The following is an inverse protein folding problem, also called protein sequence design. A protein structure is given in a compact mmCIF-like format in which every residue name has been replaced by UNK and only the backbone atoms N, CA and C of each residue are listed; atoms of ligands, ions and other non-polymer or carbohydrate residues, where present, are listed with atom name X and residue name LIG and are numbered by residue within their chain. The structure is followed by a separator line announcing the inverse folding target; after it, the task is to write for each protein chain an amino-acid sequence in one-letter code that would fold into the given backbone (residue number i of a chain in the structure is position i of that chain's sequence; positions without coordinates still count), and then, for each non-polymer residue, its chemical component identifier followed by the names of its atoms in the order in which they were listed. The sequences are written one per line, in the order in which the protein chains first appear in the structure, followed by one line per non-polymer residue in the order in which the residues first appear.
data_IF_003498591091
#
_entry.id   IF_003498591091
#
_cell.length_a   1.000
_cell.length_b   1.000
_cell.length_c   1.000
_cell.angle_alpha   90.00
_cell.angle_beta   90.00
_cell.angle_gamma   90.00
#
_symmetry.space_group_name_H-M   'P 1'
#
loop_
_entity.id
_entity.type
_entity.pdbx_description
1 polymer ?
#
# COMPACT_ATOMS: atom_id res chain seq x y z
N UNK A 1 22.59 7.86 15.55
CA UNK A 1 22.55 6.91 14.35
C UNK A 1 21.89 6.81 13.57
N UNK A 2 22.38 6.93 12.40
CA UNK A 2 21.24 7.39 10.90
C UNK A 2 20.80 5.84 11.04
N UNK A 3 19.77 5.20 10.62
CA UNK A 3 19.53 4.12 10.71
C UNK A 3 19.17 3.84 9.21
N UNK A 4 20.04 3.55 8.39
CA UNK A 4 20.75 2.96 6.83
C UNK A 4 20.34 1.48 6.60
N UNK A 5 19.47 1.66 6.15
CA UNK A 5 19.52 0.11 5.43
C UNK A 5 19.24 -0.03 3.62
N UNK A 6 19.99 -0.93 3.01
CA UNK A 6 20.31 -1.32 2.15
C UNK A 6 19.46 -2.04 1.52
N UNK A 7 18.93 -2.33 0.46
CA UNK A 7 18.02 -3.58 -0.13
C UNK A 7 18.86 -4.09 -1.59
N UNK A 8 18.75 -5.06 -1.92
CA UNK A 8 20.00 -5.18 -2.81
C UNK A 8 18.98 -6.14 -4.07
N UNK A 9 18.44 -6.33 -4.81
CA UNK A 9 18.43 -6.96 -6.03
C UNK A 9 17.69 -6.43 -7.24
N UNK A 10 17.10 -7.46 -8.17
CA UNK A 10 16.41 -6.18 -9.26
C UNK A 10 15.68 -5.24 -8.98
N UNK A 11 15.59 -4.33 -9.49
CA UNK A 11 15.02 -2.93 -9.10
C UNK A 11 14.00 -2.43 -10.03
N UNK A 12 12.84 -2.16 -9.75
CA UNK A 12 11.99 -1.45 -10.86
C UNK A 12 12.05 0.33 -10.57
N UNK A 13 11.69 0.80 -11.85
CA UNK A 13 11.98 2.53 -11.45
C UNK A 13 11.07 2.98 -12.36
N UNK A 14 10.48 4.18 -12.15
CA UNK A 14 9.92 5.41 -13.42
C UNK A 14 10.77 6.44 -13.05
N UNK A 15 11.06 6.89 -14.72
CA UNK A 15 11.29 8.20 -14.63
C UNK A 15 10.56 9.36 -15.45
N UNK A 16 8.74 8.86 -15.64
CA UNK A 16 8.22 9.52 -16.68
C UNK A 16 7.06 9.49 -16.64
N UNK A 17 6.21 9.62 -17.52
CA UNK A 17 4.66 9.02 -17.82
C UNK A 17 4.92 8.46 -19.26
N UNK A 18 4.56 7.20 -19.33
CA UNK A 18 4.07 6.22 -20.32
C UNK A 18 2.62 6.67 -21.36
N UNK A 19 2.27 7.40 -20.65
CA UNK A 19 1.34 7.56 -21.60
C UNK A 19 1.36 9.53 -22.38
N UNK A 20 2.79 9.47 -22.39
CA UNK A 20 3.15 11.15 -22.52
C UNK A 20 4.36 10.70 -23.58
N UNK A 21 5.26 9.72 -23.40
CA UNK A 21 6.20 9.13 -24.03
C UNK A 21 6.37 7.53 -24.40
N UNK A 22 7.41 6.69 -25.07
CA UNK A 22 7.46 5.93 -25.36
C UNK A 22 7.91 4.94 -23.56
N UNK A 23 7.15 3.92 -23.40
CA UNK A 23 7.30 3.29 -22.17
C UNK A 23 8.87 2.98 -21.78
N UNK A 24 9.16 2.49 -22.91
CA UNK A 24 10.67 1.94 -22.59
C UNK A 24 11.94 3.40 -21.80
N UNK A 25 11.46 4.96 -22.49
CA UNK A 25 11.64 5.90 -21.49
C UNK A 25 11.49 6.07 -20.42
N UNK A 26 10.47 5.59 -20.20
CA UNK A 26 9.61 5.97 -18.93
C UNK A 26 10.18 5.02 -17.82
N UNK A 27 10.08 3.66 -18.15
CA UNK A 27 10.42 2.41 -17.14
C UNK A 27 11.85 1.94 -17.18
N UNK A 28 12.47 1.50 -15.98
CA UNK A 28 13.60 0.66 -16.10
C UNK A 28 14.24 -0.22 -14.83
N UNK A 29 14.46 -1.71 -15.29
CA UNK A 29 14.50 -2.82 -14.65
C UNK A 29 15.80 -2.61 -14.53
N UNK A 30 16.60 -2.78 -13.62
CA UNK A 30 17.88 -2.80 -13.45
C UNK A 30 18.40 -4.26 -12.51
N UNK A 31 18.55 -5.20 -12.83
CA UNK A 31 19.14 -6.63 -12.56
C UNK A 31 19.86 -6.53 -11.69
N UNK A 32 21.05 -5.74 -11.51
CA UNK A 32 22.16 -5.56 -10.62
C UNK A 32 21.73 -4.25 -9.57
N UNK A 33 20.77 -3.95 -9.59
CA UNK A 33 19.94 -2.35 -8.32
C UNK A 33 19.98 -2.70 -7.22
N UNK A 34 19.89 -1.53 -6.51
CA UNK A 34 19.68 -1.17 -4.90
C UNK A 34 19.08 -0.22 -4.88
N UNK A 35 18.24 -0.22 -3.60
CA UNK A 35 17.86 1.10 -2.71
C UNK A 35 18.29 1.68 -1.42
N UNK A 36 18.95 2.49 -1.54
CA UNK A 36 19.69 3.08 -0.16
C UNK A 36 18.37 3.49 0.51
N UNK A 37 18.18 3.17 1.88
CA UNK A 37 17.04 4.10 2.66
C UNK A 37 17.99 4.58 3.78
N UNK A 38 17.62 5.98 4.03
CA UNK A 38 18.03 6.72 5.66
C UNK A 38 16.51 7.49 5.78
N UNK A 39 16.53 6.77 7.40
CA UNK A 39 15.83 7.24 8.28
C UNK A 39 14.32 7.29 8.00
N UNK A 40 13.85 5.91 7.11
CA UNK A 40 12.70 5.96 6.10
C UNK A 40 12.38 6.42 4.96
N UNK A 41 13.05 7.31 4.26
CA UNK A 41 13.28 7.88 3.33
C UNK A 41 14.62 7.20 1.87
N UNK A 42 13.85 6.89 0.77
CA UNK A 42 14.98 6.32 -0.01
C UNK A 42 15.77 7.77 -0.23
N UNK A 43 17.35 7.58 0.10
CA UNK A 43 18.12 8.36 -0.26
C UNK A 43 18.90 8.27 -1.62
N UNK A 44 19.16 7.15 -1.92
CA UNK A 44 19.54 7.08 -3.64
C UNK A 44 19.06 5.69 -4.04
N UNK A 45 18.87 5.39 -5.48
CA UNK A 45 18.42 4.01 -6.39
C UNK A 45 19.68 4.26 -7.03
N UNK A 46 20.35 2.91 -7.56
CA UNK A 46 21.00 2.58 -8.43
C UNK A 46 21.95 1.49 -8.51
N UNK A 47 23.35 1.25 -8.57
CA UNK A 47 23.58 -0.20 -9.05
C UNK A 47 24.13 -0.31 -7.89
N UNK A 48 23.89 -1.91 -7.27
CA UNK A 48 23.85 -2.29 -5.90
C UNK A 48 25.33 -2.47 -5.45
N UNK A 49 26.20 -2.81 -6.11
CA UNK A 49 27.52 -2.77 -5.48
C UNK A 49 28.02 -1.61 -5.53
N UNK A 50 28.30 -0.96 -6.43
CA UNK A 50 28.30 0.90 -5.90
C UNK A 50 27.97 1.33 -4.55
N UNK A 51 26.57 0.90 -4.35
CA UNK A 51 26.25 1.15 -3.25
C UNK A 51 26.64 0.56 -1.76
N UNK A 52 26.77 -0.84 -1.95
CA UNK A 52 27.43 -1.30 -1.16
C UNK A 52 28.75 -1.40 -0.63
N UNK A 53 29.66 -0.27 -1.52
CA UNK A 53 30.97 -0.08 -1.20
C UNK A 53 30.64 1.49 -0.71
N UNK A 54 29.75 2.24 -1.41
CA UNK A 54 29.41 3.64 -0.34
C UNK A 54 29.29 3.80 0.61
N UNK A 55 28.45 2.53 1.16
CA UNK A 55 27.71 2.01 2.68
C UNK A 55 28.21 0.94 3.20
N UNK A 56 29.14 0.92 3.19
CA UNK A 56 29.78 -0.36 4.23
C UNK A 56 29.10 -0.52 5.47
N UNK A 57 28.73 0.70 6.38
CA UNK A 57 27.91 0.26 7.48
C UNK A 57 26.41 -0.10 7.44
N UNK A 58 25.76 0.17 6.34
CA UNK A 58 24.04 0.29 6.16
C UNK A 58 24.11 -1.61 6.82
N UNK A 59 22.78 -2.03 7.22
CA UNK A 59 21.90 -3.11 7.40
C UNK A 59 21.69 -3.47 5.59
N UNK A 60 21.83 -4.76 5.77
CA UNK A 60 21.85 -5.50 3.86
C UNK A 60 20.78 -6.44 4.41
N UNK A 61 19.65 -5.83 3.16
CA UNK A 61 18.88 -7.24 2.89
C UNK A 61 18.94 -7.84 1.27
N UNK A 62 18.50 -8.59 0.81
CA UNK A 62 19.41 -9.19 -0.31
C UNK A 62 18.09 -9.85 -0.91
N UNK A 63 17.55 -9.69 -2.28
CA UNK A 63 16.33 -10.42 -2.75
C UNK A 63 17.09 -10.38 -3.77
N UNK A 64 17.48 -12.33 -3.88
CA UNK A 64 18.41 -12.53 -5.21
C UNK A 64 16.95 -13.24 -6.16
N UNK A 65 16.00 -13.93 -6.05
CA UNK A 65 14.76 -13.73 -7.25
C UNK A 65 13.42 -13.54 -6.51
N UNK A 66 13.72 -12.03 -6.75
CA UNK A 66 12.31 -10.78 -6.42
C UNK A 66 13.04 -9.32 -7.47
N UNK A 67 11.29 -8.85 -7.63
CA UNK A 67 11.83 -7.74 -8.58
C UNK A 67 11.44 -6.53 -7.06
N UNK A 68 12.53 -5.57 -6.31
CA UNK A 68 12.08 -4.50 -5.58
C UNK A 68 11.15 -3.77 -6.71
N UNK A 69 9.70 -3.79 -5.90
CA UNK A 69 9.10 -2.21 -6.60
C UNK A 69 8.39 -1.20 -6.04
N UNK A 70 7.90 -0.57 -6.29
CA UNK A 70 7.00 0.60 -5.46
C UNK A 70 5.75 0.11 -4.83
N UNK A 71 5.46 0.04 -3.81
CA UNK A 71 4.45 -0.20 -3.44
C UNK A 71 3.39 0.29 -4.17
N UNK A 72 2.32 -0.75 -4.58
CA UNK A 72 1.24 -0.47 -5.11
C UNK A 72 0.40 1.01 -4.24
N UNK A 73 -0.20 2.00 -4.80
CA UNK A 73 -1.40 2.90 -4.86
C UNK A 73 -3.02 2.54 -4.96
N UNK A 74 -3.70 2.38 -4.07
CA UNK A 74 -5.62 1.73 -4.56
C UNK A 74 -5.69 3.59 -4.28
N UNK A 75 -6.21 3.64 -5.63
CA UNK A 75 -7.07 5.31 -5.52
C UNK A 75 -8.65 5.24 -4.89
N UNK A 76 -8.96 4.17 -5.22
CA UNK A 76 -10.42 4.21 -4.49
C UNK A 76 -10.97 2.64 -3.85
N UNK A 77 -11.42 2.98 -2.63
CA UNK A 77 -12.20 1.75 -2.31
C UNK A 77 -13.56 1.45 -1.07
N UNK A 78 -13.93 1.44 -0.59
CA UNK A 78 -14.69 1.02 0.00
C UNK A 78 -14.36 -0.01 1.38
N UNK A 79 -13.07 0.32 2.29
CA UNK A 79 -12.96 -0.47 3.61
C UNK A 79 -14.13 -1.19 4.19
N UNK A 80 -15.28 -0.49 4.71
CA UNK A 80 -16.49 -0.83 5.36
C UNK A 80 -16.83 -2.42 4.69
N UNK A 81 -17.21 -2.41 3.72
CA UNK A 81 -17.72 -3.61 2.27
C UNK A 81 -16.30 -4.68 2.78
N UNK A 82 -15.79 -4.50 3.53
CA UNK A 82 -14.65 -5.74 3.23
C UNK A 82 -15.15 -7.07 3.16
N UNK A 83 -16.69 -7.49 4.29
CA UNK A 83 -16.97 -8.47 4.54
C UNK A 83 -17.64 -9.18 3.67
N UNK A 84 -17.89 -8.23 2.61
CA UNK A 84 -18.88 -8.58 1.59
C UNK A 84 -18.39 -8.32 -0.08
N UNK A 85 -16.79 -8.87 0.24
CA UNK A 85 -16.26 -8.79 -1.34
C UNK A 85 -16.88 -10.05 -2.06
N UNK A 86 -16.80 -10.18 -2.98
CA UNK A 86 -17.26 -11.47 -3.66
C UNK A 86 -18.77 -12.29 -3.27
N UNK A 87 -19.76 -11.34 -2.79
CA UNK A 87 -21.47 -11.57 -2.38
C UNK A 87 -21.40 -11.76 -4.15
N UNK A 88 -22.72 -12.48 -4.26
CA UNK A 88 -23.55 -12.67 -5.93
C UNK A 88 -23.93 -11.62 -6.02
N UNK A 89 -23.34 -11.76 -7.35
CA UNK A 89 -24.04 -10.51 -8.54
C UNK A 89 -24.91 -10.17 -8.24
N UNK A 90 -25.19 -8.40 -8.42
CA UNK A 90 -26.79 -8.03 -8.56
C UNK A 90 -26.18 -6.44 -9.60
N UNK A 91 -27.72 -6.01 -9.89
CA UNK A 91 -27.29 -4.78 -10.55
C UNK A 91 -27.04 -3.71 -9.60
N UNK A 92 -26.19 -2.80 -9.75
CA UNK A 92 -26.05 -1.44 -8.51
C UNK A 92 -26.55 -1.25 -7.45
N UNK A 93 -27.84 -1.03 -7.68
CA UNK A 93 -29.03 -0.18 -6.36
C UNK A 93 -29.60 -1.46 -5.83
N UNK A 94 -29.79 -3.03 -6.62
CA UNK A 94 -30.31 -3.93 -5.45
C UNK A 94 -29.13 -4.39 -4.57
N UNK A 95 -27.67 -4.23 -5.28
CA UNK A 95 -26.57 -4.74 -4.31
C UNK A 95 -26.17 -3.77 -2.88
N UNK A 96 -26.37 -2.55 -3.34
CA UNK A 96 -25.99 -1.83 -2.33
C UNK A 96 -27.53 -1.83 -1.07
N UNK A 97 -28.37 -2.07 -1.37
CA UNK A 97 -30.05 -2.35 -0.76
C UNK A 97 -29.34 -3.79 -0.09
N UNK A 98 -29.20 -4.81 -0.75
CA UNK A 98 -28.93 -6.13 -0.27
C UNK A 98 -27.98 -6.00 0.75
N UNK A 99 -26.83 -5.83 0.18
CA UNK A 99 -25.54 -6.27 0.73
C UNK A 99 -24.66 -4.99 1.60
N UNK A 100 -24.62 -3.60 0.69
CA UNK A 100 -23.74 -2.51 1.03
C UNK A 100 -24.49 -2.20 2.83
N UNK A 101 -25.35 -1.17 2.32
CA UNK A 101 -26.07 -0.30 3.59
C UNK A 101 -26.34 -1.58 4.73
N UNK A 102 -26.68 -2.88 4.85
CA UNK A 102 -26.72 -3.75 5.96
C UNK A 102 -25.48 -3.86 6.56
N UNK A 103 -24.06 -4.02 5.84
CA UNK A 103 -23.13 -4.00 6.36
C UNK A 103 -22.66 -3.24 6.84
N UNK A 104 -22.53 -1.97 5.56
CA UNK A 104 -21.86 -0.22 6.50
C UNK A 104 -22.72 -0.02 8.14
N UNK A 105 -23.96 -0.25 8.11
CA UNK A 105 -24.79 -0.21 9.11
C UNK A 105 -24.27 -1.13 10.36
N UNK A 106 -23.53 -2.02 10.25
CA UNK A 106 -22.84 -2.99 11.46
C UNK A 106 -21.81 -2.24 12.08
N UNK A 107 -20.99 -1.28 11.01
CA UNK A 107 -19.70 0.08 11.48
C UNK A 107 -20.24 0.57 12.57
N UNK A 108 -21.81 0.59 12.74
CA UNK A 108 -21.73 1.09 13.88
C UNK A 108 -21.44 1.27 15.19
N UNK A 109 -21.41 -0.14 15.28
CA UNK A 109 -20.40 -0.62 16.77
C UNK A 109 -18.92 -0.20 16.50
N UNK A 110 -18.31 0.56 17.30
CA UNK A 110 -16.96 0.55 17.34
C UNK A 110 -16.25 -0.44 17.21
N UNK A 111 -16.54 -1.77 17.84
CA UNK A 111 -15.76 -2.76 18.12
C UNK A 111 -15.60 -3.89 16.64
N UNK A 112 -16.81 -3.58 15.88
CA UNK A 112 -16.61 -4.51 14.85
C UNK A 112 -15.86 -3.49 13.27
N UNK A 113 -16.70 -2.12 13.56
CA UNK A 113 -14.93 -1.07 13.08
C UNK A 113 -13.93 -1.37 12.82
N UNK A 114 -13.48 -1.67 14.26
CA UNK A 114 -11.98 -1.88 14.76
C UNK A 114 -11.43 -3.36 13.67
N UNK A 115 -12.35 -4.87 13.90
CA UNK A 115 -11.90 -5.57 13.29
C UNK A 115 -12.03 -5.38 11.47
N UNK A 116 -12.82 -4.83 11.11
CA UNK A 116 -13.16 -4.36 9.74
C UNK A 116 -11.53 -3.37 9.34
N UNK A 117 -11.76 -3.08 9.73
CA UNK A 117 -10.20 -1.94 9.64
C UNK A 117 -9.43 -2.60 9.30
N UNK A 118 -9.06 -3.31 10.19
CA UNK A 118 -7.51 -4.64 10.80
C UNK A 118 -7.68 -5.84 9.65
N UNK A 119 -8.55 -5.73 9.00
CA UNK A 119 -8.55 -6.96 8.32
C UNK A 119 -8.56 -6.54 6.92
N UNK A 120 -9.17 -5.56 6.79
CA UNK A 120 -8.54 -4.70 5.30
C UNK A 120 -7.32 -4.60 5.43
N UNK A 121 -6.76 -3.48 6.19
CA UNK A 121 -5.53 -3.41 5.94
C UNK A 121 -4.35 -4.35 6.14
N UNK A 122 -4.61 -6.04 6.45
CA UNK A 122 -3.87 -7.42 6.30
C UNK A 122 -4.33 -7.62 4.93
N UNK A 123 -5.37 -7.59 4.73
CA UNK A 123 -5.43 -7.93 3.28
C UNK A 123 -4.42 -7.64 2.57
N UNK A 124 -5.12 -5.87 2.10
CA UNK A 124 -4.03 -4.67 1.18
C UNK A 124 -2.67 -5.17 1.52
N UNK A 125 -1.62 -5.21 2.52
CA UNK A 125 -0.67 -5.28 2.80
C UNK A 125 -0.21 -6.52 2.07
N UNK A 126 -0.96 -7.32 2.44
CA UNK A 126 -0.64 -9.03 2.42
C UNK A 126 -0.49 -9.53 0.05
N UNK A 127 -1.07 -8.07 -0.29
CA UNK A 127 -1.45 -8.24 -1.91
C UNK A 127 -0.39 -6.98 -2.11
N UNK A 128 0.57 -5.82 -1.60
CA UNK A 128 1.49 -5.12 -2.15
C UNK A 128 1.00 -3.48 -1.91
N UNK A 129 -0.08 -3.30 -1.57
CA UNK A 129 -1.00 -2.01 -1.39
C UNK A 129 -0.15 -1.32 -0.50
N UNK A 130 0.57 -0.41 -0.74
CA UNK A 130 1.03 0.59 0.86
C UNK A 130 0.26 1.58 1.03
N UNK A 131 -0.30 2.41 -0.35
CA UNK A 131 -1.02 4.15 -0.24
C UNK A 131 -2.55 3.49 -0.34
N UNK A 132 -3.39 3.84 0.34
CA UNK A 132 -5.00 3.87 0.08
C UNK A 132 -5.75 5.09 0.17
N UNK A 133 -6.83 5.12 -0.73
CA UNK A 133 -7.61 6.30 -0.57
C UNK A 133 -8.86 5.44 -0.67
N UNK A 134 -9.95 5.87 0.61
CA UNK A 134 -11.14 5.06 1.03
C UNK A 134 -12.18 5.69 1.43
N UNK A 135 -13.20 5.33 0.90
CA UNK A 135 -14.64 5.58 1.71
C UNK A 135 -14.70 5.03 3.00
N UNK A 136 -15.05 5.75 3.93
CA UNK A 136 -15.63 5.55 5.00
C UNK A 136 -17.33 5.06 5.73
N UNK A 137 -18.11 5.29 6.60
CA UNK A 137 -19.89 5.20 6.34
C UNK A 137 -19.45 6.47 7.29
N UNK A 138 -20.71 6.19 7.39
CA UNK A 138 -21.51 7.98 8.28
C UNK A 138 -21.06 7.92 9.59
N UNK A 139 -20.28 6.54 10.33
CA UNK A 139 -20.35 7.03 11.86
C UNK A 139 -18.92 7.63 11.81
N UNK A 140 -18.69 8.19 12.54
CA UNK A 140 -17.18 9.02 12.65
C UNK A 140 -16.32 8.38 12.87
N UNK A 141 -16.40 7.63 14.22
CA UNK A 141 -15.42 6.49 14.78
C UNK A 141 -15.03 5.17 13.43
N UNK A 142 -15.98 5.04 12.50
CA UNK A 142 -15.14 3.93 11.45
C UNK A 142 -14.09 4.59 10.25
N UNK A 143 -14.20 6.11 10.54
CA UNK A 143 -12.48 6.35 10.10
C UNK A 143 -11.86 6.97 11.10
N UNK A 144 -11.73 6.89 12.70
CA UNK A 144 -10.65 6.67 13.79
C UNK A 144 -10.16 5.39 13.38
N UNK A 145 -11.53 4.21 13.45
CA UNK A 145 -10.63 2.98 13.37
C UNK A 145 -9.72 2.58 12.46
N UNK A 146 -10.54 3.39 11.26
CA UNK A 146 -9.29 2.93 9.76
C UNK A 146 -7.82 3.93 10.11
N UNK A 147 -8.12 5.03 10.83
CA UNK A 147 -6.56 5.68 10.73
C UNK A 147 -5.88 5.23 11.94
N UNK A 148 -6.52 4.80 13.02
CA UNK A 148 -5.80 4.04 14.02
C UNK A 148 -4.92 2.40 13.96
N UNK A 149 -5.76 1.86 12.71
CA UNK A 149 -4.96 0.65 12.14
C UNK A 149 -4.14 0.93 11.44
N UNK A 150 -4.22 1.64 10.54
CA UNK A 150 -2.91 2.00 10.02
C UNK A 150 -1.95 3.23 10.24
N UNK A 151 -1.90 3.68 11.08
CA UNK A 151 -0.70 4.03 12.03
C UNK A 151 -0.09 3.46 12.60
N UNK A 152 -0.70 2.10 13.74
CA UNK A 152 0.11 1.03 13.93
C UNK A 152 1.02 -0.02 13.09
N UNK A 153 0.13 0.05 11.57
CA UNK A 153 1.59 -0.26 10.62
C UNK A 153 2.20 0.59 9.73
N UNK A 154 2.25 1.77 10.21
CA UNK A 154 2.90 2.99 9.21
C UNK A 154 2.49 2.85 8.10
N UNK A 155 0.80 2.51 7.67
CA UNK A 155 0.46 2.67 6.30
C UNK A 155 -0.03 3.70 5.92
N UNK A 156 0.13 4.62 4.77
CA UNK A 156 -0.09 5.73 4.60
C UNK A 156 -1.74 5.73 3.81
N UNK A 157 -2.87 6.51 4.47
CA UNK A 157 -4.12 6.37 4.70
C UNK A 157 -5.14 7.76 4.21
N UNK A 158 -5.52 8.14 2.73
CA UNK A 158 -6.34 9.25 2.84
C UNK A 158 -7.76 8.55 2.69
N UNK A 159 -8.51 8.69 3.56
CA UNK A 159 -9.96 8.40 4.13
C UNK A 159 -11.11 9.44 4.72
N UNK A 160 -11.86 9.27 4.15
CA UNK A 160 -13.00 10.34 4.23
C UNK A 160 -14.67 9.50 4.61
N UNK A 161 -15.84 10.78 4.70
CA UNK A 161 -16.95 10.70 3.91
C UNK A 161 -17.42 11.54 2.55
#
# INVERSE_FOLDING_TARGET
MTNQRLLLGATLSYSGNPMQSAWEDAVKIDTEGGVMIEDGRIAVVGNGDALRAAHPQAEVTRYADALICPGFVDAHVHYPQTAIIASWGKRLIDWLNTYTFPEEMRLSDPAYAGEIAGRYLDLTLAHGTTTIASYCTIHPHSADALFQAAEDRGQRIVAGK
#
